data_IF_426760998938
#
_entry.id   IF_426760998938
#
_cell.length_a   1.000
_cell.length_b   1.000
_cell.length_c   1.000
_cell.angle_alpha   90.00
_cell.angle_beta   90.00
_cell.angle_gamma   90.00
#
_symmetry.space_group_name_H-M   'P 1'
#
loop_
_entity.id
_entity.type
_entity.pdbx_description
1 polymer ?
#
# COMPACT_ATOMS: atom_id res chain seq x y z
N UNK A 1 33.15 4.24 -1.16
CA UNK A 1 33.36 4.07 -0.94
C UNK A 1 32.18 4.11 -1.13
N UNK A 2 32.34 4.19 -0.96
CA UNK A 2 31.83 4.12 -0.64
C UNK A 2 31.19 3.78 -0.28
N UNK A 3 31.55 3.75 -0.28
CA UNK A 3 30.54 3.77 -0.24
C UNK A 3 29.98 3.53 -0.59
N UNK A 4 30.21 3.44 -0.50
CA UNK A 4 29.68 2.98 -0.27
C UNK A 4 29.47 3.06 -0.23
N UNK A 5 29.85 2.36 -0.45
CA UNK A 5 29.40 1.60 -0.29
C UNK A 5 29.08 1.22 0.14
N UNK A 6 29.30 1.32 0.09
CA UNK A 6 29.07 1.02 0.61
C UNK A 6 28.63 -0.08 1.10
N UNK A 7 28.50 -0.16 0.94
CA UNK A 7 28.43 -0.84 1.17
C UNK A 7 28.23 -1.22 1.48
N UNK A 8 28.21 -1.18 1.61
CA UNK A 8 27.48 -1.76 2.30
C UNK A 8 28.12 -2.40 2.34
N UNK A 9 28.07 -1.88 2.66
CA UNK A 9 28.82 -2.51 3.41
C UNK A 9 28.96 -3.62 3.77
N UNK A 10 29.65 -3.40 3.49
CA UNK A 10 30.08 -4.82 4.17
C UNK A 10 28.94 -5.94 4.23
N UNK A 11 27.93 -5.61 4.53
CA UNK A 11 27.14 -6.71 4.82
C UNK A 11 26.39 -7.37 3.09
N UNK A 12 26.26 -8.05 3.00
CA UNK A 12 25.72 -8.86 1.68
C UNK A 12 24.20 -8.33 1.74
N UNK A 13 23.47 -8.26 2.81
CA UNK A 13 21.91 -8.87 3.34
C UNK A 13 21.72 -7.08 4.40
N UNK A 14 22.81 -6.34 4.36
CA UNK A 14 22.76 -5.46 5.51
C UNK A 14 21.96 -4.36 4.99
N UNK A 15 21.25 -3.82 5.74
CA UNK A 15 20.95 -2.21 5.71
C UNK A 15 21.24 -1.79 6.70
N UNK A 16 21.90 -0.31 6.09
CA UNK A 16 22.13 0.66 7.03
C UNK A 16 20.85 0.72 7.79
N UNK A 17 21.58 1.28 9.03
CA UNK A 17 20.60 2.20 10.14
C UNK A 17 19.33 3.22 9.48
N UNK A 18 19.75 3.83 8.95
CA UNK A 18 19.17 4.99 7.94
C UNK A 18 17.92 4.21 7.02
N UNK A 19 18.85 3.54 6.67
CA UNK A 19 17.75 2.62 5.25
C UNK A 19 16.37 2.10 6.53
N UNK A 20 16.88 1.30 7.39
CA UNK A 20 16.15 0.60 8.18
C UNK A 20 15.40 1.18 8.77
N UNK A 21 15.60 2.71 9.17
CA UNK A 21 14.64 3.53 9.84
C UNK A 21 13.65 3.80 8.70
N UNK A 22 14.21 4.37 7.48
CA UNK A 22 13.25 4.78 6.22
C UNK A 22 12.15 3.71 5.89
N UNK A 23 12.67 2.85 5.77
CA UNK A 23 12.27 1.61 5.58
C UNK A 23 10.56 1.36 6.65
N UNK A 24 11.20 1.43 7.97
CA UNK A 24 9.93 1.45 8.80
C UNK A 24 9.20 2.61 9.13
N UNK A 25 9.75 3.90 8.46
CA UNK A 25 8.58 5.15 8.21
C UNK A 25 7.59 4.89 7.30
N UNK A 26 8.60 4.11 5.79
CA UNK A 26 7.88 4.06 4.79
C UNK A 26 6.59 2.75 4.70
N UNK A 27 6.86 1.59 5.55
CA UNK A 27 6.10 0.97 6.33
C UNK A 27 4.69 1.49 7.03
N UNK A 28 4.89 2.19 7.70
CA UNK A 28 3.92 2.65 8.78
C UNK A 28 3.28 4.04 8.26
N UNK A 29 3.88 4.60 6.80
CA UNK A 29 3.08 5.40 6.17
C UNK A 29 2.15 4.86 5.33
N UNK A 30 2.94 3.55 4.73
CA UNK A 30 1.95 2.42 3.91
C UNK A 30 0.57 2.50 4.46
N UNK A 31 0.95 1.58 6.44
CA UNK A 31 -0.25 1.30 6.60
C UNK A 31 -1.28 1.99 7.01
N UNK A 32 -0.79 3.54 7.12
CA UNK A 32 -2.06 4.65 7.49
C UNK A 32 -2.98 4.78 6.01
N UNK A 33 -1.96 4.87 5.13
CA UNK A 33 -2.33 4.46 3.70
C UNK A 33 -3.98 4.13 3.71
N UNK A 34 -3.35 2.40 3.66
CA UNK A 34 -4.25 1.18 3.58
C UNK A 34 -5.49 1.05 4.74
N UNK A 35 -4.91 1.97 5.33
CA UNK A 35 -6.17 2.14 6.69
C UNK A 35 -7.57 2.88 6.10
N UNK A 36 -6.54 3.97 5.42
CA UNK A 36 -7.40 5.16 4.61
C UNK A 36 -8.26 4.64 3.35
N UNK A 37 -7.43 3.82 2.65
CA UNK A 37 -8.33 3.52 1.64
C UNK A 37 -8.94 1.89 1.62
N UNK A 38 -8.94 1.40 2.68
CA UNK A 38 -10.03 0.45 3.78
C UNK A 38 -11.36 1.23 3.58
N UNK A 39 -11.32 2.42 4.42
CA UNK A 39 -12.51 3.30 4.89
C UNK A 39 -12.99 3.55 3.57
N UNK A 40 -12.27 4.11 1.81
CA UNK A 40 -12.93 4.33 1.45
C UNK A 40 -13.51 3.46 0.46
N UNK A 41 -12.61 1.83 0.37
CA UNK A 41 -13.62 0.70 0.12
C UNK A 41 -14.62 0.55 0.75
N UNK A 42 -14.94 0.64 1.82
CA UNK A 42 -16.07 0.21 2.70
C UNK A 42 -17.24 1.34 2.20
N UNK A 43 -17.19 2.50 2.01
CA UNK A 43 -17.54 3.84 1.96
C UNK A 43 -18.15 3.26 0.21
N UNK A 44 -17.47 3.27 -0.49
CA UNK A 44 -17.92 2.87 -1.81
C UNK A 44 -19.00 1.89 -1.78
N UNK A 45 -18.76 0.85 -1.07
CA UNK A 45 -19.37 -0.56 -1.26
C UNK A 45 -20.81 -0.25 -0.31
N UNK A 46 -21.05 0.77 0.44
CA UNK A 46 -22.05 1.18 1.32
C UNK A 46 -22.67 2.01 0.12
N UNK A 47 -21.98 2.83 -0.71
CA UNK A 47 -22.70 3.41 -1.27
C UNK A 47 -23.67 3.04 -2.59
N UNK A 48 -22.99 1.82 -3.04
CA UNK A 48 -23.83 0.81 -4.14
C UNK A 48 -24.98 0.65 -3.60
N UNK A 49 -25.47 0.06 -1.99
CA UNK A 49 -26.66 -0.16 -1.70
C UNK A 49 -27.41 0.93 -1.88
N UNK A 50 -27.36 2.42 -1.45
CA UNK A 50 -27.79 3.26 -1.98
C UNK A 50 -28.24 3.68 -3.45
N UNK A 51 -27.89 3.28 -4.67
CA UNK A 51 -28.39 3.11 -5.45
C UNK A 51 -29.63 2.72 -5.68
N UNK A 52 -30.19 3.47 -6.64
CA UNK A 52 -31.50 2.22 -7.70
C UNK A 52 -31.22 1.42 -8.14
N UNK A 53 -31.69 -0.06 -7.98
CA UNK A 53 -31.38 -0.95 -8.76
C UNK A 53 -32.11 -0.89 -9.87
N UNK A 54 -32.81 -0.10 -10.07
CA UNK A 54 -33.51 -0.28 -11.71
C UNK A 54 -32.38 0.80 -12.32
N UNK A 55 -31.42 1.42 -12.36
CA UNK A 55 -30.30 2.65 -12.62
C UNK A 55 -29.19 2.34 -13.15
N UNK A 56 -29.13 1.22 -13.91
CA UNK A 56 -27.88 0.61 -14.35
C UNK A 56 -26.52 1.21 -15.05
N UNK A 57 -26.87 3.11 -15.15
CA UNK A 57 -25.36 3.11 -15.21
C UNK A 57 -25.36 4.05 -14.02
N UNK A 58 -26.01 4.07 -13.34
CA UNK A 58 -25.77 4.64 -12.10
C UNK A 58 -24.99 3.63 -11.12
N UNK A 59 -25.26 2.22 -11.09
CA UNK A 59 -25.09 1.48 -10.62
C UNK A 59 -23.56 0.82 -11.25
N UNK A 60 -22.99 0.56 -13.05
CA UNK A 60 -22.35 0.92 -13.00
C UNK A 60 -20.95 1.82 -12.82
N UNK A 61 -21.50 2.88 -12.97
CA UNK A 61 -20.82 3.70 -12.06
C UNK A 61 -20.08 3.64 -10.94
N UNK A 62 -20.94 3.32 -9.68
CA UNK A 62 -20.50 2.95 -8.85
C UNK A 62 -19.42 1.76 -8.75
N UNK A 63 -20.10 0.88 -9.43
CA UNK A 63 -18.93 -0.29 -9.28
C UNK A 63 -17.94 -0.44 -10.00
N UNK A 64 -17.64 1.24 -10.67
CA UNK A 64 -16.05 1.37 -11.39
C UNK A 64 -15.14 2.04 -10.15
N UNK A 65 -15.86 2.57 -9.60
CA UNK A 65 -15.67 3.23 -8.22
C UNK A 65 -14.89 2.50 -7.11
N UNK A 66 -15.84 1.18 -6.77
CA UNK A 66 -15.72 0.59 -6.15
C UNK A 66 -13.97 -0.92 -6.33
N UNK A 67 -14.12 -0.70 -8.17
CA UNK A 67 -12.81 -2.02 -8.57
C UNK A 67 -11.73 -0.86 -8.84
N UNK A 68 -12.19 0.83 -8.75
CA UNK A 68 -10.80 1.47 -8.87
C UNK A 68 -10.11 1.47 -6.98
N UNK A 69 -11.01 1.56 -6.23
CA UNK A 69 -10.80 1.46 -4.72
C UNK A 69 -10.10 0.69 -4.18
N UNK A 70 -10.50 -0.96 -4.68
CA UNK A 70 -9.78 -1.93 -4.63
C UNK A 70 -8.59 -2.10 -5.39
N UNK A 71 -8.45 -1.47 -6.53
CA UNK A 71 -7.14 -1.57 -6.99
C UNK A 71 -6.10 -0.49 -6.41
N UNK A 72 -6.51 0.13 -5.90
CA UNK A 72 -5.33 1.29 -4.98
C UNK A 72 -4.84 0.78 -3.91
N UNK A 73 -5.95 0.00 -3.51
CA UNK A 73 -5.60 -1.08 -1.81
C UNK A 73 -4.85 -2.10 -2.67
N UNK A 74 -4.68 -2.99 -3.24
CA UNK A 74 -4.10 -3.86 -3.69
C UNK A 74 -2.37 -3.12 -3.90
N UNK A 75 -2.19 -2.16 -4.90
CA UNK A 75 -1.34 -1.67 -5.03
C UNK A 75 -0.46 -0.80 -3.75
N UNK A 76 -1.22 -0.50 -2.82
CA UNK A 76 -0.93 -0.21 -1.34
C UNK A 76 -0.19 -0.99 -0.85
N UNK A 77 -1.06 -2.80 -0.29
CA UNK A 77 -0.61 -3.86 -0.07
C UNK A 77 0.69 -4.55 -0.70
N UNK A 78 0.56 -3.86 -2.03
CA UNK A 78 1.73 -4.49 -2.56
C UNK A 78 3.09 -3.76 -2.31
N UNK A 79 2.48 -2.64 -2.08
CA UNK A 79 4.22 -2.01 -1.60
C UNK A 79 4.62 -2.21 -0.16
N UNK A 80 3.44 -2.24 0.64
CA UNK A 80 3.53 -2.98 2.26
C UNK A 80 4.47 -3.43 1.75
N UNK A 81 4.07 -4.74 1.30
CA UNK A 81 4.70 -6.30 1.31
C UNK A 81 6.10 -6.25 1.26
N UNK A 82 6.24 -5.24 -0.03
CA UNK A 82 7.41 -4.78 -0.80
C UNK A 82 8.47 -4.43 0.37
N UNK A 83 8.12 -3.66 1.08
CA UNK A 83 8.71 -2.49 2.25
C UNK A 83 9.27 -3.65 3.19
N UNK A 84 8.12 -4.55 3.55
CA UNK A 84 7.55 -5.17 5.14
C UNK A 84 9.24 -6.43 4.73
N UNK A 85 9.43 -6.92 3.84
CA UNK A 85 9.77 -7.91 3.06
C UNK A 85 11.31 -7.90 3.08
N UNK A 86 11.68 -6.41 3.08
CA UNK A 86 13.02 -6.16 2.80
C UNK A 86 13.23 -5.56 4.15
N UNK A 87 12.58 -5.27 5.30
CA UNK A 87 12.92 -5.08 6.68
C UNK A 87 13.11 -6.39 7.16
N UNK A 88 12.28 -7.50 7.01
CA UNK A 88 12.76 -8.84 7.26
C UNK A 88 13.76 -9.21 7.26
N UNK A 89 14.06 -9.40 5.67
CA UNK A 89 15.42 -9.57 5.00
C UNK A 89 16.91 -9.33 5.80
N UNK A 90 16.38 -8.18 6.41
CA UNK A 90 17.58 -7.52 7.33
C UNK A 90 17.78 -9.23 8.42
N UNK A 91 17.33 -9.99 9.28
CA UNK A 91 17.36 -10.47 10.11
C UNK A 91 17.38 -12.12 9.70
#
# INVERSE_FOLDING_TARGET
AAAEKPKASGQPNGLSNAERQKLRREVSSLERKMETQRARVEEAEAAMAQVDPTNYTALGEQQAKIDEAHAAMDELEMAWLEASEKLEGEE
#
